data_IF_312698322909
#
_entry.id   IF_312698322909
#
_cell.length_a   1.000
_cell.length_b   1.000
_cell.length_c   1.000
_cell.angle_alpha   90.00
_cell.angle_beta   90.00
_cell.angle_gamma   90.00
#
_symmetry.space_group_name_H-M   'P 1'
#
loop_
_entity.id
_entity.type
_entity.pdbx_description
1 polymer ?
#
# COMPACT_ATOMS: atom_id res chain seq x y z
N UNK A 1 -19.32 -10.50 8.53
CA UNK A 1 -17.96 -10.30 8.62
C UNK A 1 -17.38 -9.12 9.35
N UNK A 2 -16.36 -9.76 10.76
CA UNK A 2 -16.28 -8.55 11.60
C UNK A 2 -15.79 -7.75 10.70
N UNK A 3 -15.83 -5.95 11.22
CA UNK A 3 -15.95 -5.02 11.00
C UNK A 3 -13.82 -4.81 11.16
N UNK A 4 -13.38 -4.11 10.55
CA UNK A 4 -12.25 -3.74 10.52
C UNK A 4 -12.07 -2.53 11.49
N UNK A 5 -11.43 -2.67 12.72
CA UNK A 5 -11.18 -1.62 13.47
C UNK A 5 -11.26 -0.33 12.38
N UNK A 6 -11.97 0.56 12.63
CA UNK A 6 -11.53 1.63 11.62
C UNK A 6 -10.05 2.56 12.28
N UNK A 7 -9.64 3.62 11.56
CA UNK A 7 -8.46 3.92 11.42
C UNK A 7 -8.90 5.33 12.42
N UNK A 8 -8.55 5.79 13.40
CA UNK A 8 -8.43 6.63 14.97
C UNK A 8 -8.66 8.24 13.91
N UNK A 9 -9.73 8.81 13.68
CA UNK A 9 -10.22 9.80 13.04
C UNK A 9 -9.40 11.03 13.94
N UNK A 10 -9.35 11.19 14.86
CA UNK A 10 -8.71 12.28 15.65
C UNK A 10 -7.12 12.33 15.48
N UNK A 11 -6.54 11.07 15.33
CA UNK A 11 -5.10 11.65 14.26
C UNK A 11 -5.56 12.21 13.31
N UNK A 12 -4.34 13.35 13.44
CA UNK A 12 -4.15 14.59 12.04
C UNK A 12 -3.55 13.95 10.58
N UNK A 13 -3.21 12.71 11.02
CA UNK A 13 -2.94 11.79 9.94
C UNK A 13 -2.02 12.50 8.78
N UNK A 14 -2.15 11.94 7.69
CA UNK A 14 -0.99 12.63 6.66
C UNK A 14 -1.88 12.48 5.35
N UNK A 15 -1.38 14.54 5.04
CA UNK A 15 -2.61 15.23 4.30
C UNK A 15 -1.39 14.63 2.65
N UNK A 16 -2.28 14.29 1.42
CA UNK A 16 -2.22 14.46 0.19
C UNK A 16 -3.06 15.56 -0.35
N UNK A 17 -2.27 16.08 -1.63
CA UNK A 17 -3.12 17.15 -1.82
C UNK A 17 -2.97 16.94 -3.69
N UNK A 18 -4.12 16.58 -4.77
CA UNK A 18 -4.11 16.65 -5.69
C UNK A 18 -4.52 17.95 -6.04
N UNK A 19 -3.99 18.18 -7.66
CA UNK A 19 -4.14 19.67 -8.37
C UNK A 19 -4.34 18.82 -9.43
N UNK A 20 -4.98 19.90 -10.28
CA UNK A 20 -5.06 20.05 -12.17
C UNK A 20 -4.09 20.73 -12.32
N UNK A 21 -3.16 20.83 -13.41
CA UNK A 21 -2.18 21.98 -14.10
C UNK A 21 -3.18 21.94 -15.48
N UNK A 22 -3.56 23.47 -14.79
CA UNK A 22 -4.54 24.30 -16.14
C UNK A 22 -3.36 24.56 -17.45
N UNK A 23 -4.12 24.11 -18.91
CA UNK A 23 -3.18 23.82 -19.50
C UNK A 23 -2.59 22.99 -20.51
N UNK A 24 -2.21 21.87 -19.00
CA UNK A 24 -1.41 20.71 -19.88
C UNK A 24 -2.14 19.58 -19.39
N UNK A 25 -3.61 19.44 -19.11
CA UNK A 25 -4.67 18.47 -19.02
C UNK A 25 -3.56 17.26 -18.23
N UNK A 26 -3.46 17.88 -17.25
CA UNK A 26 -2.36 16.33 -15.93
C UNK A 26 -2.94 16.58 -14.41
N UNK A 27 -3.02 15.57 -13.92
CA UNK A 27 -3.18 15.44 -12.42
C UNK A 27 -1.70 15.45 -11.89
N UNK A 28 -1.20 16.31 -10.78
CA UNK A 28 -0.70 16.34 -9.60
C UNK A 28 -0.88 15.84 -8.07
N UNK A 29 -0.43 14.50 -8.12
CA UNK A 29 -0.66 14.43 -6.75
C UNK A 29 0.87 14.98 -5.76
N UNK A 30 0.74 15.19 -4.33
CA UNK A 30 1.65 15.26 -3.88
C UNK A 30 1.94 15.45 -1.91
N UNK A 31 3.04 15.16 -1.66
CA UNK A 31 2.90 15.18 0.14
C UNK A 31 3.88 14.95 0.37
N UNK A 32 4.31 15.34 1.70
CA UNK A 32 5.62 15.08 2.52
C UNK A 32 5.61 14.21 3.38
N UNK A 33 5.79 12.69 3.32
CA UNK A 33 5.62 11.99 4.00
C UNK A 33 6.33 11.74 5.47
N UNK A 34 6.87 12.34 6.04
CA UNK A 34 7.39 12.40 7.01
C UNK A 34 6.44 11.97 8.12
N UNK A 35 5.39 12.47 8.27
CA UNK A 35 4.09 11.51 9.35
C UNK A 35 3.99 10.52 9.01
N UNK A 36 3.56 9.87 7.81
CA UNK A 36 3.07 8.59 7.37
C UNK A 36 4.43 7.31 7.56
N UNK A 37 5.74 8.31 7.80
CA UNK A 37 6.98 7.10 7.75
C UNK A 37 7.34 7.14 9.69
N UNK A 38 6.63 8.12 10.21
CA UNK A 38 6.72 7.89 11.60
C UNK A 38 5.82 7.02 12.11
N UNK A 39 5.05 6.71 11.08
CA UNK A 39 4.09 5.81 12.03
C UNK A 39 4.15 4.64 11.50
N UNK A 40 5.23 4.76 10.56
CA UNK A 40 4.99 2.91 9.70
C UNK A 40 6.26 2.65 10.65
N UNK A 41 7.30 3.24 11.09
CA UNK A 41 8.59 3.28 11.97
C UNK A 41 8.05 2.66 13.40
N UNK A 42 7.28 3.50 13.89
CA UNK A 42 6.34 2.76 15.62
C UNK A 42 5.21 2.00 14.88
N UNK A 43 4.90 1.29 13.97
CA UNK A 43 4.23 -0.13 13.82
C UNK A 43 5.47 -0.77 13.67
N UNK A 44 6.79 -0.60 13.18
CA UNK A 44 8.00 -1.48 12.69
C UNK A 44 7.92 -1.73 14.49
N UNK A 45 8.19 -0.71 15.34
CA UNK A 45 9.09 -1.12 16.59
C UNK A 45 8.23 -1.33 17.95
N UNK A 46 6.60 -1.65 17.36
CA UNK A 46 5.79 -2.09 17.85
C UNK A 46 5.34 -3.80 18.32
N UNK A 47 6.05 -4.10 16.57
CA UNK A 47 5.88 -5.21 16.15
C UNK A 47 7.57 -5.47 16.32
N UNK A 48 8.12 -5.31 16.81
CA UNK A 48 9.69 -5.90 16.36
C UNK A 48 10.06 -6.44 15.32
N UNK A 49 9.71 -5.02 14.37
CA UNK A 49 10.07 -6.06 13.06
C UNK A 49 11.31 -4.47 12.58
N UNK A 50 12.20 -5.52 12.26
CA UNK A 50 13.97 -4.43 11.55
C UNK A 50 13.96 -5.39 10.48
N UNK A 51 13.38 -4.64 9.24
CA UNK A 51 13.34 -4.77 7.75
C UNK A 51 14.78 -4.47 7.46
N UNK A 52 15.80 -4.86 6.30
CA UNK A 52 16.68 -4.62 5.98
C UNK A 52 16.69 -3.14 5.55
N UNK A 53 17.89 -2.29 5.64
CA UNK A 53 18.03 -1.08 5.16
C UNK A 53 17.62 -0.69 3.73
N UNK A 54 18.51 -1.43 3.44
CA UNK A 54 18.22 -1.58 1.79
C UNK A 54 16.84 -2.13 1.20
N UNK A 55 15.93 -2.55 1.93
CA UNK A 55 14.74 -3.49 1.29
C UNK A 55 13.37 -2.08 2.49
N UNK A 56 13.50 -1.52 3.92
CA UNK A 56 13.53 -0.40 4.54
C UNK A 56 13.09 0.41 2.88
N UNK A 57 14.39 0.88 2.69
CA UNK A 57 14.61 2.22 1.93
C UNK A 57 13.46 2.15 0.67
N UNK A 58 13.62 0.64 0.19
CA UNK A 58 12.19 0.60 -1.64
C UNK A 58 11.26 0.64 -0.86
N UNK A 59 10.96 -0.09 0.38
CA UNK A 59 9.50 -0.18 1.00
C UNK A 59 8.96 1.58 1.10
N UNK A 60 9.57 2.63 1.73
CA UNK A 60 9.33 3.84 2.12
C UNK A 60 9.21 4.21 0.14
N UNK A 61 9.76 4.44 -0.53
CA UNK A 61 9.15 4.87 -1.93
C UNK A 61 8.50 4.25 -2.48
N UNK A 62 7.99 2.95 -2.11
CA UNK A 62 6.71 2.04 -2.72
C UNK A 62 5.50 2.94 -1.76
N UNK A 63 5.74 3.24 -0.41
CA UNK A 63 4.24 3.60 0.22
C UNK A 63 4.22 4.73 -0.39
N UNK A 64 5.32 5.85 -0.43
CA UNK A 64 4.86 7.00 -0.78
C UNK A 64 4.17 6.96 -2.14
N UNK A 65 4.69 6.44 -3.18
CA UNK A 65 4.05 6.10 -4.78
C UNK A 65 2.21 5.73 -4.27
N UNK A 66 2.33 4.23 -3.74
CA UNK A 66 1.20 3.82 -3.04
C UNK A 66 0.23 4.57 -2.95
N UNK A 67 0.66 5.15 -2.13
CA UNK A 67 -0.32 6.67 -1.59
C UNK A 67 -0.58 7.75 -2.15
N UNK A 68 0.59 8.24 -3.40
CA UNK A 68 -0.38 9.00 -4.11
C UNK A 68 -1.23 8.79 -5.40
N UNK A 69 -0.98 7.19 -5.20
CA UNK A 69 -1.71 6.49 -6.73
C UNK A 69 -3.35 6.43 -5.90
N UNK A 70 -3.30 6.38 -4.91
CA UNK A 70 -4.55 5.70 -3.76
C UNK A 70 -5.31 7.24 -4.14
N UNK A 71 -4.54 8.34 -3.67
CA UNK A 71 -5.23 9.94 -3.65
C UNK A 71 -5.64 9.84 -5.21
N UNK A 72 -4.86 9.48 -6.07
CA UNK A 72 -5.16 10.05 -7.60
C UNK A 72 -6.33 8.93 -7.99
N UNK A 73 -6.73 8.08 -7.17
CA UNK A 73 -8.25 6.96 -7.67
C UNK A 73 -9.06 7.81 -6.56
N UNK A 74 -10.67 6.82 -7.45
CA UNK A 74 -11.45 6.93 -6.88
C UNK A 74 -12.06 6.97 -5.20
N UNK A 75 -12.99 7.79 -4.70
CA UNK A 75 -12.91 7.23 -3.14
C UNK A 75 -13.30 5.97 -2.87
N UNK A 76 -14.53 5.02 -3.65
CA UNK A 76 -14.77 3.70 -2.91
C UNK A 76 -13.99 2.58 -3.85
N UNK A 77 -12.50 2.99 -4.00
CA UNK A 77 -11.83 1.50 -4.27
C UNK A 77 -10.87 1.23 -3.22
N UNK A 78 -11.02 0.37 -2.77
CA UNK A 78 -9.74 -0.49 -2.16
C UNK A 78 -8.61 -1.02 -3.06
N UNK A 79 -7.62 -0.96 -3.02
CA UNK A 79 -6.23 -0.99 -3.60
C UNK A 79 -5.18 -1.71 -2.45
N UNK A 80 -4.52 -2.75 -3.85
CA UNK A 80 -3.21 -3.68 -3.18
C UNK A 80 -2.55 -3.70 -4.22
N UNK A 81 -0.91 -3.53 -3.96
CA UNK A 81 -0.13 -3.53 -4.89
C UNK A 81 1.16 -4.78 -4.24
N UNK A 82 1.03 -5.81 -4.91
CA UNK A 82 2.25 -6.74 -4.69
C UNK A 82 3.77 -6.42 -5.67
N UNK A 83 4.86 -5.77 -5.14
CA UNK A 83 6.36 -5.90 -6.02
C UNK A 83 6.79 -6.77 -5.51
N UNK A 84 6.91 -7.98 -6.98
CA UNK A 84 7.58 -8.86 -6.15
C UNK A 84 9.03 -8.17 -7.50
N UNK A 85 10.68 -8.23 -6.41
CA UNK A 85 12.02 -8.05 -7.15
C UNK A 85 12.52 -9.63 -7.01
N UNK A 86 13.62 -9.92 -7.95
CA UNK A 86 14.66 -11.10 -7.96
C UNK A 86 15.62 -10.15 -7.90
N UNK A 87 16.32 -8.96 -7.95
CA UNK A 87 17.65 -8.37 -7.18
C UNK A 87 17.08 -7.14 -6.97
N UNK A 88 17.13 -7.00 -5.36
CA UNK A 88 17.30 -8.40 -4.36
C UNK A 88 16.24 -8.70 -4.54
N UNK A 89 16.14 -10.10 -3.85
CA UNK A 89 14.77 -11.08 -3.98
C UNK A 89 13.98 -10.52 -3.01
N UNK A 90 13.20 -10.08 -2.82
CA UNK A 90 11.91 -9.04 -1.73
C UNK A 90 10.65 -8.69 -2.51
N UNK A 91 9.58 -8.88 -1.54
CA UNK A 91 8.09 -8.40 -1.92
C UNK A 91 7.73 -7.16 -1.30
N UNK A 92 7.27 -6.42 -2.31
CA UNK A 92 6.98 -5.17 -1.05
C UNK A 92 5.04 -5.60 -1.43
N UNK A 93 4.60 -5.60 -0.26
CA UNK A 93 3.33 -5.74 -0.52
C UNK A 93 2.58 -4.47 0.18
N UNK A 94 1.97 -3.62 -0.67
CA UNK A 94 1.21 -2.37 0.23
C UNK A 94 -0.54 -2.44 0.28
N UNK A 95 -1.29 -2.02 0.54
CA UNK A 95 -2.55 -1.72 0.72
C UNK A 95 -3.30 -0.20 1.16
N UNK A 96 -4.31 -0.19 0.60
CA UNK A 96 -5.39 0.80 0.92
C UNK A 96 -6.59 1.18 0.77
N UNK A 97 -7.39 1.72 1.66
CA UNK A 97 -8.79 1.80 1.22
C UNK A 97 -9.18 3.48 1.62
N UNK A 98 -10.00 3.76 0.28
CA UNK A 98 -9.94 5.34 0.09
C UNK A 98 -10.98 5.75 0.65
N UNK A 99 -11.68 4.71 0.96
CA UNK A 99 -13.05 5.22 1.79
C UNK A 99 -12.97 5.55 3.12
N UNK A 100 -12.31 5.38 4.08
CA UNK A 100 -11.30 5.48 4.96
C UNK A 100 -10.48 6.17 5.55
N UNK A 101 -8.95 6.19 4.31
CA UNK A 101 -7.61 7.30 4.08
C UNK A 101 -6.93 5.66 4.95
N UNK A 102 -7.43 5.00 4.89
CA UNK A 102 -6.71 3.59 5.31
C UNK A 102 -5.63 3.46 4.55
N UNK A 103 -4.00 3.28 4.68
CA UNK A 103 -2.80 2.91 4.31
C UNK A 103 -2.03 1.75 5.20
N UNK A 104 -1.57 0.57 4.54
CA UNK A 104 -0.28 -0.01 5.19
C UNK A 104 0.31 -0.92 4.47
N UNK A 105 1.28 -1.58 4.72
CA UNK A 105 1.79 -2.69 3.63
C UNK A 105 3.25 -3.63 4.65
N UNK A 106 3.91 -4.16 4.06
CA UNK A 106 4.99 -4.85 4.39
C UNK A 106 5.86 -5.57 3.67
N UNK A 107 7.19 -5.27 3.96
CA UNK A 107 8.29 -6.24 3.86
C UNK A 107 8.50 -7.24 3.88
N UNK A 108 8.47 -8.46 2.54
CA UNK A 108 9.16 -9.95 2.89
C UNK A 108 10.09 -10.09 1.88
N UNK A 109 10.91 -10.32 2.97
CA UNK A 109 12.75 -10.52 2.44
C UNK A 109 12.73 -11.73 2.50
N UNK A 110 12.32 -13.02 3.64
CA UNK A 110 11.85 -14.41 3.95
C UNK A 110 11.22 -14.82 2.86
N UNK A 111 11.58 -16.19 2.67
CA UNK A 111 11.15 -17.01 1.71
C UNK A 111 10.28 -16.85 0.41
N UNK A 112 10.96 -15.62 -0.18
CA UNK A 112 10.26 -14.94 -1.40
C UNK A 112 10.12 -16.07 -2.67
N UNK A 113 9.54 -16.19 -3.04
CA UNK A 113 9.63 -16.86 -5.09
C UNK A 113 10.44 -16.42 -5.21
N UNK A 114 11.57 -17.27 -5.88
CA UNK A 114 12.32 -16.50 -7.48
C UNK A 114 11.41 -16.91 -8.65
N UNK A 115 11.53 -16.30 -9.37
CA UNK A 115 10.71 -15.99 -10.11
C UNK A 115 11.70 -15.48 -11.88
N UNK A 116 11.03 -15.90 -13.00
CA UNK A 116 11.84 -15.60 -14.28
C UNK A 116 12.68 -13.93 -14.32
N UNK A 117 11.62 -13.24 -13.61
CA UNK A 117 11.43 -11.69 -13.94
C UNK A 117 10.85 -10.79 -12.78
N UNK A 118 10.95 -9.81 -12.40
CA UNK A 118 10.24 -9.23 -11.65
C UNK A 118 8.47 -8.89 -12.31
N UNK A 119 7.51 -9.00 -10.82
CA UNK A 119 6.62 -8.65 -11.20
C UNK A 119 5.85 -7.94 -10.02
N UNK A 120 4.91 -7.03 -10.66
CA UNK A 120 4.31 -5.74 -10.11
C UNK A 120 2.27 -6.11 -10.03
N UNK A 121 2.28 -6.98 -9.85
CA UNK A 121 0.40 -7.21 -9.29
C UNK A 121 -0.09 -5.80 -8.66
N UNK A 122 -1.53 -5.30 -9.03
CA UNK A 122 -2.28 -4.52 -8.76
C UNK A 122 -3.31 -4.93 -8.72
N UNK A 123 -4.25 -5.32 -7.56
CA UNK A 123 -5.93 -5.43 -7.35
C UNK A 123 -6.22 -4.23 -6.73
N UNK A 124 -7.93 -4.40 -7.51
CA UNK A 124 -8.44 -3.26 -7.02
C UNK A 124 -9.75 -3.68 -7.23
N UNK A 125 -10.77 -3.31 -6.10
CA UNK A 125 -11.92 -3.60 -5.37
C UNK A 125 -12.72 -2.13 -5.56
N UNK A 126 -13.81 -2.29 -6.24
CA UNK A 126 -14.76 -1.18 -6.10
C UNK A 126 -16.40 -1.28 -5.31
N UNK A 127 -16.21 -1.25 -4.33
CA UNK A 127 -17.33 -1.36 -3.58
C UNK A 127 -17.74 -2.80 -3.82
N UNK A 128 -19.12 -3.34 -4.17
CA UNK A 128 -19.17 -5.15 -4.32
C UNK A 128 -19.28 -5.94 -5.56
N UNK A 129 -18.49 -4.95 -6.22
CA UNK A 129 -17.84 -5.23 -7.12
C UNK A 129 -16.54 -6.41 -7.56
N UNK A 130 -16.62 -7.83 -8.37
CA UNK A 130 -15.02 -8.46 -8.09
C UNK A 130 -14.15 -7.77 -8.25
N UNK A 131 -13.10 -8.52 -7.66
CA UNK A 131 -11.90 -7.76 -7.61
C UNK A 131 -10.99 -7.79 -9.01
N UNK A 132 -10.45 -6.84 -9.59
CA UNK A 132 -10.11 -6.76 -10.85
C UNK A 132 -8.49 -6.83 -10.58
N UNK A 133 -7.37 -8.00 -11.20
CA UNK A 133 -6.02 -7.99 -11.12
C UNK A 133 -5.46 -7.87 -12.40
N UNK A 134 -4.33 -6.68 -12.53
CA UNK A 134 -3.31 -6.31 -13.30
C UNK A 134 -2.08 -7.14 -12.62
N UNK A 135 -1.20 -7.33 -13.34
CA UNK A 135 -0.18 -8.20 -13.80
C UNK A 135 0.98 -7.69 -14.81
N UNK A 136 1.71 -6.94 -14.57
CA UNK A 136 3.14 -6.45 -15.83
C UNK A 136 4.26 -6.88 -15.20
N UNK A 137 4.84 -7.23 -15.91
CA UNK A 137 6.82 -7.91 -15.87
C UNK A 137 7.57 -6.17 -15.97
N UNK A 138 8.86 -6.36 -14.99
CA UNK A 138 9.68 -4.87 -14.87
C UNK A 138 10.89 -5.25 -14.90
N UNK A 139 12.04 -4.66 -15.10
CA UNK A 139 13.03 -4.49 -14.44
C UNK A 139 13.62 -3.67 -13.43
N UNK A 140 15.04 -3.85 -13.00
CA UNK A 140 15.50 -3.36 -12.32
C UNK A 140 14.84 -3.04 -10.74
N UNK A 141 15.63 -2.72 -9.68
CA UNK A 141 15.01 -2.35 -8.33
C UNK A 141 14.56 -1.10 -7.36
N UNK A 142 14.10 -0.52 -8.40
CA UNK A 142 13.47 0.76 -8.17
C UNK A 142 11.64 1.07 -8.58
N UNK A 143 11.08 0.61 -6.95
CA UNK A 143 9.69 0.79 -7.29
C UNK A 143 8.75 1.84 -7.33
N UNK A 144 9.89 3.29 -7.99
CA UNK A 144 8.93 4.02 -8.45
C UNK A 144 8.89 3.60 -10.09
N UNK A 145 9.83 3.47 -10.71
CA UNK A 145 10.31 3.12 -11.79
C UNK A 145 9.15 1.49 -12.34
N UNK A 146 9.30 1.21 -11.27
CA UNK A 146 8.14 -0.27 -11.20
C UNK A 146 6.24 0.47 -11.69
N UNK A 147 6.31 1.35 -10.60
CA UNK A 147 4.93 2.16 -10.87
C UNK A 147 4.54 2.89 -11.98
N UNK A 148 5.54 3.45 -12.72
CA UNK A 148 5.31 4.38 -13.74
C UNK A 148 5.02 3.21 -14.74
N UNK A 149 6.12 1.79 -14.88
CA UNK A 149 5.87 0.99 -16.19
C UNK A 149 4.27 0.47 -15.77
N UNK A 150 4.09 -0.43 -14.83
CA UNK A 150 2.68 -0.17 -14.14
C UNK A 150 1.35 0.51 -14.87
N UNK A 151 1.70 1.88 -14.40
CA UNK A 151 0.90 3.18 -15.26
C UNK A 151 0.51 2.58 -16.81
N UNK A 152 1.37 3.24 -17.57
CA UNK A 152 2.24 2.58 -19.17
C UNK A 152 1.56 1.28 -19.68
N UNK A 153 1.41 0.64 -18.96
CA UNK A 153 0.95 -0.71 -19.68
C UNK A 153 -0.29 -1.40 -18.85
N UNK A 154 -0.88 -1.27 -17.58
CA UNK A 154 -1.81 -1.77 -17.14
C UNK A 154 -3.01 -0.55 -16.92
N UNK A 155 -2.81 0.53 -16.32
CA UNK A 155 -3.49 2.04 -16.69
C UNK A 155 -3.78 2.57 -18.01
N UNK A 156 -2.71 1.92 -18.93
CA UNK A 156 -2.55 2.65 -20.45
C UNK A 156 -2.60 4.04 -20.16
N UNK A 157 -1.77 4.53 -19.59
CA UNK A 157 -1.77 6.06 -19.14
C UNK A 157 -0.43 6.63 -18.64
N UNK A 158 -0.07 7.65 -18.66
CA UNK A 158 1.54 8.12 -18.41
C UNK A 158 1.39 8.78 -16.73
N UNK A 159 1.80 7.68 -15.92
CA UNK A 159 2.24 8.82 -15.03
C UNK A 159 3.84 8.99 -13.91
N UNK A 160 4.46 9.68 -13.85
CA UNK A 160 5.91 10.00 -13.40
C UNK A 160 5.42 10.16 -12.06
N UNK A 161 6.93 10.00 -11.27
CA UNK A 161 6.90 10.13 -10.15
C UNK A 161 8.60 10.66 -9.71
N UNK A 162 8.29 11.40 -8.89
CA UNK A 162 9.59 12.34 -8.42
C UNK A 162 9.59 12.33 -7.04
N UNK A 163 10.78 11.96 -6.75
CA UNK A 163 11.27 12.64 -5.19
C UNK A 163 12.39 14.40 -5.46
N UNK A 164 10.97 14.59 -4.49
CA UNK A 164 12.11 16.23 -5.15
C UNK A 164 12.46 16.64 -3.59
N UNK A 165 12.48 16.07 -2.38
CA UNK A 165 12.87 16.08 -1.02
C UNK A 165 13.59 15.11 -0.63
N UNK A 166 13.58 15.12 0.55
CA UNK A 166 14.16 13.56 1.36
C UNK A 166 12.96 12.90 1.64
N UNK A 167 11.69 13.84 1.87
CA UNK A 167 10.54 13.06 2.64
C UNK A 167 9.60 13.49 1.48
N UNK A 168 9.61 14.38 0.27
CA UNK A 168 8.89 14.91 -0.59
C UNK A 168 8.48 14.33 -1.70
N UNK A 169 7.29 13.65 -2.10
CA UNK A 169 7.09 13.02 -3.40
C UNK A 169 6.20 13.94 -4.28
N UNK A 170 5.99 13.61 -5.32
CA UNK A 170 5.07 13.86 -6.26
C UNK A 170 4.86 12.88 -7.38
N UNK A 171 3.54 12.46 -7.62
CA UNK A 171 3.26 11.87 -8.62
C UNK A 171 2.46 12.78 -9.71
N UNK A 172 2.74 13.07 -11.19
CA UNK A 172 1.94 13.82 -12.15
C UNK A 172 1.56 12.05 -12.91
N UNK A 173 0.27 12.73 -13.05
CA UNK A 173 -0.58 11.72 -14.44
C UNK A 173 -0.93 12.43 -15.53
N UNK A 174 -1.73 11.67 -16.38
CA UNK A 174 -2.12 12.51 -18.16
C UNK A 174 -3.46 12.30 -17.22
N UNK A 175 -4.70 13.23 -17.93
CA UNK A 175 -5.61 13.20 -18.06
C UNK A 175 -6.07 13.16 -19.60
N UNK A 176 -7.07 13.14 -20.13
CA UNK A 176 -7.52 13.15 -21.40
C UNK A 176 -6.80 14.91 -21.93
N UNK A 177 -6.51 14.40 -23.29
CA UNK A 177 -5.74 15.58 -23.72
C UNK A 177 -4.40 16.21 -22.97
N UNK A 178 -3.77 15.36 -22.57
CA UNK A 178 -2.29 15.74 -21.78
C UNK A 178 -1.23 16.45 -22.64
N UNK A 179 -0.73 17.52 -22.35
CA UNK A 179 0.64 17.78 -23.65
C UNK A 179 1.65 16.52 -22.81
N UNK A 180 1.63 15.44 -23.70
CA UNK A 180 2.64 14.40 -23.40
C UNK A 180 3.86 15.06 -23.48
N UNK A 181 4.43 16.29 -24.56
CA UNK A 181 5.80 16.70 -24.28
C UNK A 181 5.94 17.10 -23.20
N UNK A 182 5.30 17.93 -22.94
CA UNK A 182 5.26 18.77 -21.37
C UNK A 182 5.65 17.12 -20.09
N UNK A 183 4.92 16.56 -20.00
CA UNK A 183 4.71 15.26 -19.25
C UNK A 183 5.76 14.66 -18.72
N UNK A 184 6.26 14.09 -20.33
CA UNK A 184 7.79 12.88 -20.84
C UNK A 184 8.69 14.02 -20.42
N UNK A 185 8.76 14.98 -20.69
CA UNK A 185 10.18 16.55 -20.54
C UNK A 185 10.49 16.62 -18.70
N UNK A 186 9.44 16.53 -18.40
CA UNK A 186 9.70 16.55 -16.69
C UNK A 186 10.71 15.91 -15.87
N UNK A 187 11.01 16.87 -15.20
CA UNK A 187 12.31 15.94 -14.30
C UNK A 187 12.28 16.37 -12.61
N UNK A 188 13.16 16.03 -11.81
CA UNK A 188 12.69 17.09 -10.50
C UNK A 188 13.00 17.98 -10.24
N UNK A 189 13.96 18.50 -11.17
CA UNK A 189 14.38 19.59 -10.51
C UNK A 189 12.93 21.05 -11.27
N UNK A 190 12.15 20.53 -12.25
CA UNK A 190 11.10 21.10 -12.80
C UNK A 190 9.93 21.18 -11.51
N UNK A 191 10.07 19.85 -10.90
CA UNK A 191 9.09 19.37 -10.31
C UNK A 191 9.37 19.97 -9.39
N UNK A 192 10.22 20.69 -8.70
CA UNK A 192 10.40 21.35 -7.21
C UNK A 192 10.07 23.04 -7.45
N UNK A 193 9.80 23.73 -8.19
CA UNK A 193 9.43 25.32 -8.31
C UNK A 193 8.25 24.75 -9.94
N UNK A 194 7.07 23.51 -9.66
CA UNK A 194 5.88 23.66 -10.70
C UNK A 194 4.83 24.62 -10.04
N UNK A 195 4.72 25.03 -9.12
CA UNK A 195 4.27 26.04 -8.73
C UNK A 195 4.44 26.95 -9.48
N UNK A 196 5.24 27.41 -9.63
CA UNK A 196 6.07 28.90 -9.95
C UNK A 196 5.94 29.02 -11.92
N UNK A 197 5.88 27.70 -12.53
CA UNK A 197 5.97 27.61 -13.88
C UNK A 197 4.62 27.34 -14.34
N UNK A 198 3.79 26.71 -13.64
CA UNK A 198 2.46 26.17 -14.22
C UNK A 198 1.36 26.77 -13.13
N UNK A 199 0.05 27.10 -13.87
CA UNK A 199 -1.05 27.06 -12.91
C UNK A 199 -1.60 25.89 -12.72
N UNK A 200 -1.12 25.71 -11.09
CA UNK A 200 -1.44 24.76 -10.28
C UNK A 200 -3.63 24.96 -9.37
N UNK A 201 -4.45 24.40 -10.07
CA UNK A 201 -6.00 24.31 -9.50
C UNK A 201 -5.87 23.23 -8.09
N UNK A 202 -5.87 23.79 -7.22
CA UNK A 202 -6.64 22.27 -6.06
C UNK A 202 -7.52 21.85 -6.37
N UNK A 203 -7.12 20.02 -6.46
CA UNK A 203 -8.68 19.68 -6.69
C UNK A 203 -9.41 18.97 -5.14
N UNK A 204 -8.53 18.33 -4.61
CA UNK A 204 -8.87 17.81 -3.34
C UNK A 204 -7.73 17.67 -2.15
N UNK A 205 -8.23 17.67 -0.72
CA UNK A 205 -7.10 17.21 0.24
C UNK A 205 -7.59 16.55 0.93
N UNK A 206 -6.47 15.14 1.11
CA UNK A 206 -7.04 13.61 1.21
C UNK A 206 -6.34 13.46 2.28
N UNK A 207 -7.02 12.51 3.45
CA UNK A 207 -6.00 12.83 4.41
C UNK A 207 -6.20 10.69 4.74
N UNK A 208 -4.55 10.46 4.72
CA UNK A 208 -3.95 8.33 4.79
C UNK A 208 -3.60 8.57 6.16
N UNK A 209 -3.72 7.28 6.73
CA UNK A 209 -3.15 6.82 8.27
C UNK A 209 -2.57 5.35 7.95
N UNK A 210 -1.58 5.25 8.55
CA UNK A 210 -0.87 3.94 8.65
C UNK A 210 -1.84 3.36 9.61
N UNK A 211 -2.79 2.52 9.26
CA UNK A 211 -3.29 1.58 9.14
C UNK A 211 -4.24 0.43 8.76
N UNK A 212 -3.97 -1.02 9.73
CA UNK A 212 -4.56 -1.89 8.62
C UNK A 212 -5.85 -2.48 9.08
N UNK A 213 -6.32 -1.70 10.31
CA UNK A 213 -7.51 -2.67 10.06
C UNK A 213 -7.68 -4.49 11.24
N UNK A 214 -6.45 -5.29 11.51
CA UNK A 214 -6.30 -6.36 11.70
C UNK A 214 -6.79 -6.60 13.16
N UNK A 215 -7.07 -7.12 13.83
CA UNK A 215 -7.88 -7.41 14.95
C UNK A 215 -7.76 -8.80 15.59
N UNK A 216 -7.67 -9.18 16.85
CA UNK A 216 -7.54 -10.76 16.92
C UNK A 216 -9.01 -11.48 16.32
N UNK A 217 -10.46 -11.37 16.27
CA UNK A 217 -11.39 -11.67 15.81
C UNK A 217 -11.22 -12.16 14.38
N UNK A 218 -10.68 -11.42 13.42
CA UNK A 218 -10.11 -11.60 12.19
C UNK A 218 -8.99 -12.54 12.19
N UNK A 219 -8.64 -12.51 13.04
CA UNK A 219 -7.16 -13.94 12.97
C UNK A 219 -7.88 -14.92 13.50
N UNK A 220 -8.72 -15.00 14.17
CA UNK A 220 -9.57 -16.17 14.72
C UNK A 220 -10.20 -16.30 13.53
N UNK A 221 -11.15 -15.63 12.56
CA UNK A 221 -11.72 -16.40 11.83
C UNK A 221 -10.64 -16.85 10.65
N UNK A 222 -9.38 -16.15 10.22
CA UNK A 222 -8.30 -16.46 9.58
C UNK A 222 -8.12 -18.22 9.42
N UNK A 223 -7.93 -18.44 11.28
CA UNK A 223 -7.71 -19.78 11.58
C UNK A 223 -9.06 -20.62 12.22
N UNK A 224 -10.02 -20.13 12.17
CA UNK A 224 -11.16 -21.14 12.43
C UNK A 224 -11.67 -22.90 11.73
N UNK A 225 -10.98 -22.56 9.93
CA UNK A 225 -11.43 -23.17 9.06
C UNK A 225 -10.06 -24.50 9.30
N UNK A 226 -8.91 -24.36 9.93
CA UNK A 226 -7.99 -24.86 10.46
C UNK A 226 -8.52 -25.52 11.71
N UNK A 227 -8.57 -25.09 12.62
CA UNK A 227 -8.82 -25.25 13.83
C UNK A 227 -10.37 -26.38 14.22
N UNK A 228 -11.86 -26.39 13.10
CA UNK A 228 -12.80 -26.98 12.59
C UNK A 228 -11.84 -28.65 12.40
N UNK A 229 -10.81 -28.98 11.46
CA UNK A 229 -10.60 -29.60 10.32
C UNK A 229 -10.10 -30.17 11.04
N UNK A 230 -8.08 -30.12 12.04
CA UNK A 230 -7.54 -30.61 13.03
C UNK A 230 -7.06 -29.76 13.91
N UNK A 231 -7.37 -29.47 15.07
CA UNK A 231 -6.86 -28.48 15.85
C UNK A 231 -5.99 -28.75 17.00
N UNK A 232 -5.35 -30.05 16.67
CA UNK A 232 -4.10 -30.53 17.35
C UNK A 232 -2.93 -30.35 16.60
N UNK A 233 -3.14 -30.70 15.04
CA UNK A 233 -2.05 -29.90 13.96
C UNK A 233 -1.93 -28.58 14.39
N UNK A 234 -2.90 -27.92 14.65
CA UNK A 234 -3.18 -26.20 14.41
C UNK A 234 -2.14 -25.86 15.19
N UNK A 235 -2.40 -26.35 16.63
CA UNK A 235 -1.81 -25.97 17.74
C UNK A 235 -0.18 -26.64 18.46
N UNK A 236 0.10 -27.68 17.85
CA UNK A 236 0.84 -28.66 18.12
C UNK A 236 1.43 -29.10 19.39
N UNK A 237 0.13 -29.13 20.08
CA UNK A 237 0.17 -29.76 21.91
C UNK A 237 0.26 -28.39 22.00
N UNK A 238 0.37 -27.45 21.90
CA UNK A 238 0.88 -26.02 22.67
C UNK A 238 -1.03 -25.26 23.40
N UNK A 239 -1.16 -24.74 24.67
CA UNK A 239 -2.24 -24.07 24.97
C UNK A 239 -2.50 -22.58 23.98
N UNK A 240 -1.81 -22.35 23.29
CA UNK A 240 -1.34 -20.96 22.19
C UNK A 240 -0.36 -21.19 21.46
N UNK A 241 -0.89 -20.24 19.93
CA UNK A 241 -0.50 -19.68 18.97
C UNK A 241 0.17 -18.41 18.50
N UNK A 242 0.91 -17.99 17.68
CA UNK A 242 1.09 -16.59 17.26
C UNK A 242 1.30 -16.74 15.76
N UNK A 243 -0.06 -15.76 15.18
CA UNK A 243 0.14 -15.72 14.05
C UNK A 243 -0.14 -13.93 13.65
N UNK A 244 0.46 -14.15 12.51
CA UNK A 244 1.11 -12.66 11.68
C UNK A 244 0.13 -12.12 11.14
N UNK A 245 -0.25 -10.98 11.19
CA UNK A 245 -1.29 -10.45 10.19
C UNK A 245 -0.41 -10.59 8.71
N UNK A 246 -0.89 -11.23 7.75
CA UNK A 246 -0.01 -10.81 6.13
C UNK A 246 0.21 -9.90 5.70
N UNK A 247 -1.09 -8.57 5.98
CA UNK A 247 -1.16 -7.15 5.95
C UNK A 247 0.27 -6.10 6.59
N UNK A 248 0.19 -6.12 7.30
CA UNK A 248 0.95 -5.26 8.26
C UNK A 248 2.05 -5.83 8.93
N UNK A 249 2.19 -7.72 9.48
CA UNK A 249 3.01 -8.24 10.07
C UNK A 249 2.45 -8.06 11.98
N UNK A 250 1.59 -7.56 12.03
CA UNK A 250 1.34 -7.41 13.36
C UNK A 250 0.61 -8.61 14.18
N UNK A 251 1.54 -8.91 15.10
CA UNK A 251 1.46 -10.69 15.93
C UNK A 251 0.22 -10.54 16.80
N UNK A 252 -0.53 -11.27 16.48
CA UNK A 252 -1.60 -12.12 17.66
C UNK A 252 -1.11 -13.33 17.88
N UNK A 253 -1.25 -13.21 19.46
CA UNK A 253 -1.45 -14.46 20.17
C UNK A 253 -2.54 -14.89 20.32
N UNK A 254 -3.25 -15.95 20.09
CA UNK A 254 -4.43 -17.11 19.44
C UNK A 254 -4.03 -18.13 20.74
N UNK A 255 -5.01 -18.36 21.85
CA UNK A 255 -5.29 -19.50 22.98
C UNK A 255 -6.01 -20.26 21.94
N UNK A 256 -6.12 -21.60 22.58
CA UNK A 256 -6.63 -23.04 22.29
C UNK A 256 -8.07 -22.49 22.43
N UNK A 257 -8.30 -22.56 24.05
CA UNK A 257 -9.39 -21.88 24.31
C UNK A 257 -10.13 -21.33 23.94
N UNK A 258 -9.66 -19.90 23.55
CA UNK A 258 -10.28 -19.06 22.67
C UNK A 258 -10.84 -19.08 21.32
N UNK A 259 -10.05 -19.67 20.55
CA UNK A 259 -10.47 -19.68 19.74
C UNK A 259 -11.35 -21.56 19.39
N UNK A 260 -11.41 -22.20 20.48
CA UNK A 260 -12.82 -23.20 20.64
C UNK A 260 -13.77 -22.52 20.43
N UNK A 261 -13.78 -20.92 21.92
CA UNK A 261 -15.08 -20.62 22.20
C UNK A 261 -15.50 -19.90 20.91
N UNK A 262 -14.36 -19.00 20.23
CA UNK A 262 -14.82 -18.21 19.32
C UNK A 262 -15.65 -19.40 17.53
N UNK A 263 -15.02 -20.56 17.72
CA UNK A 263 -15.44 -21.54 16.16
C UNK A 263 -17.03 -21.55 17.15
N UNK A 264 -16.99 -22.11 18.26
CA UNK A 264 -18.26 -22.90 18.68
C UNK A 264 -19.51 -21.75 18.42
N UNK A 265 -19.12 -20.42 19.12
CA UNK A 265 -20.19 -19.14 19.09
C UNK A 265 -20.27 -18.89 17.53
N UNK A 266 -19.89 -19.49 16.72
CA UNK A 266 -20.02 -19.22 14.96
C UNK A 266 -20.39 -20.80 14.05
N UNK A 267 -20.87 -21.41 14.84
CA UNK A 267 -21.13 -22.70 14.30
C UNK A 267 -22.40 -23.18 13.24
N UNK A 268 -22.53 -21.80 13.01
CA UNK A 268 -24.20 -21.37 12.23
C UNK A 268 -23.70 -21.77 10.66
#
# INVERSE_FOLDING_TARGET
MPETTPPNIDDAGHEVRTYFVRGRNALVARANFSELFVDYYLHLADQKMHPQAAHDAMFKRALAAFTLHCASRPWNELTAWTINFQAPLVNLFLTGDNTNGAVTGRVFDDNVKELPENLFYADVVRGNQPTRRSTISFTGAEPLAAAEKFYRQSEQRVARYFQIGEEDFVMVTEHPDCDMAWLEGLTTEAMKTVDETETLALLERRIYRWHCGCNQERMMEVLAPAMRHNPEELFGGEPKLEIRCPRCGARHAITREGLEAFVASHAE
#
